data_IF_007776392559
#
_entry.id   IF_007776392559
#
_cell.length_a   1.000
_cell.length_b   1.000
_cell.length_c   1.000
_cell.angle_alpha   90.00
_cell.angle_beta   90.00
_cell.angle_gamma   90.00
#
_symmetry.space_group_name_H-M   'P 1'
#
loop_
_entity.id
_entity.type
_entity.pdbx_description
1 polymer ?
#
# COMPACT_ATOMS: atom_id res chain seq x y z
N UNK A 1 -14.53 -27.84 6.30
CA UNK A 1 -13.92 -26.62 5.86
C UNK A 1 -13.58 -25.60 7.32
N UNK A 2 -12.26 -25.41 7.54
CA UNK A 2 -12.10 -24.60 8.12
C UNK A 2 -13.40 -23.42 8.74
N UNK A 3 -13.44 -23.20 9.86
CA UNK A 3 -14.11 -21.63 10.31
C UNK A 3 -14.26 -20.63 9.43
N UNK A 4 -12.97 -20.32 9.02
CA UNK A 4 -12.71 -19.10 8.39
C UNK A 4 -11.64 -19.35 7.15
N UNK A 5 -12.49 -19.57 6.04
CA UNK A 5 -11.79 -20.36 4.91
C UNK A 5 -12.51 -19.40 4.06
N UNK A 6 -11.65 -19.03 2.48
CA UNK A 6 -12.54 -18.52 1.59
C UNK A 6 -11.97 -18.96 0.22
N UNK A 7 -12.91 -19.37 -1.12
CA UNK A 7 -12.58 -19.79 -2.67
C UNK A 7 -12.06 -18.00 -3.01
N UNK A 8 -11.19 -18.55 -4.00
CA UNK A 8 -10.91 -17.13 -4.74
C UNK A 8 -9.85 -17.83 -6.20
N UNK A 9 -10.40 -17.21 -6.95
CA UNK A 9 -10.38 -17.99 -8.59
C UNK A 9 -9.47 -16.42 -9.29
N UNK A 10 -8.08 -16.83 -9.93
CA UNK A 10 -7.37 -16.41 -10.34
C UNK A 10 -6.97 -16.97 -12.22
N UNK A 11 -6.91 -15.68 -12.85
CA UNK A 11 -6.70 -15.94 -14.56
C UNK A 11 -6.47 -15.21 -14.82
N UNK A 12 -5.18 -15.38 -16.10
CA UNK A 12 -4.48 -14.47 -16.86
C UNK A 12 -2.68 -15.78 -16.88
N UNK A 13 -1.94 -15.04 -17.36
CA UNK A 13 -0.61 -15.63 -17.70
C UNK A 13 -0.23 -15.95 -16.44
N UNK A 14 -0.56 -16.87 -15.58
CA UNK A 14 -0.45 -17.06 -14.03
C UNK A 14 1.34 -17.45 -13.67
N UNK A 15 1.86 -18.17 -14.21
CA UNK A 15 3.22 -18.98 -14.03
C UNK A 15 4.25 -17.63 -14.56
N UNK A 16 4.28 -17.38 -16.10
CA UNK A 16 5.02 -16.72 -16.50
C UNK A 16 5.05 -15.17 -15.73
N UNK A 17 4.14 -14.80 -15.78
CA UNK A 17 3.96 -13.50 -15.02
C UNK A 17 4.53 -13.41 -13.18
N UNK A 18 4.74 -14.59 -13.14
CA UNK A 18 4.70 -14.84 -11.33
C UNK A 18 3.96 -14.49 -10.46
N UNK A 19 2.13 -14.90 -10.78
CA UNK A 19 1.21 -14.02 -10.39
C UNK A 19 0.94 -15.31 -9.35
N UNK A 20 1.10 -16.82 -10.09
CA UNK A 20 0.49 -17.64 -8.76
C UNK A 20 1.36 -17.73 -7.65
N UNK A 21 2.89 -17.16 -7.91
CA UNK A 21 3.96 -17.11 -6.79
C UNK A 21 4.04 -16.39 -5.64
N UNK A 22 3.54 -14.96 -6.29
CA UNK A 22 3.44 -13.86 -5.71
C UNK A 22 2.30 -13.95 -4.55
N UNK A 23 1.12 -14.45 -4.86
CA UNK A 23 -0.13 -14.95 -4.24
C UNK A 23 0.07 -15.85 -3.19
N UNK A 24 1.18 -17.21 -3.66
CA UNK A 24 1.70 -17.80 -2.80
C UNK A 24 2.76 -17.01 -1.24
N UNK A 25 3.13 -16.30 -1.85
CA UNK A 25 4.39 -15.66 -0.89
C UNK A 25 3.64 -14.86 -0.06
N UNK A 26 2.73 -14.05 -0.66
CA UNK A 26 1.82 -13.18 0.10
C UNK A 26 0.72 -13.96 1.47
N UNK A 27 0.63 -15.24 0.97
CA UNK A 27 -0.29 -15.96 1.61
C UNK A 27 0.52 -16.52 3.06
N UNK A 28 2.10 -17.13 2.78
CA UNK A 28 3.36 -17.74 3.17
C UNK A 28 3.69 -16.50 4.33
N UNK A 29 3.66 -15.09 4.05
CA UNK A 29 4.24 -14.12 4.88
C UNK A 29 3.86 -14.05 5.70
N UNK A 30 2.19 -13.88 5.93
CA UNK A 30 1.53 -13.81 6.53
C UNK A 30 0.86 -14.59 7.50
N UNK A 31 1.37 -16.08 7.25
CA UNK A 31 1.21 -16.99 8.18
C UNK A 31 0.11 -17.75 7.84
N UNK A 32 -0.59 -17.38 6.39
CA UNK A 32 -1.77 -17.95 6.14
C UNK A 32 -1.74 -19.60 5.66
N UNK A 33 -2.45 -20.18 5.14
CA UNK A 33 -2.45 -21.43 4.95
C UNK A 33 -3.31 -21.42 3.66
N UNK A 34 -2.98 -22.54 2.25
CA UNK A 34 -3.96 -22.82 1.01
C UNK A 34 -3.96 -24.28 0.95
N UNK A 35 -5.15 -24.59 -0.07
CA UNK A 35 -5.55 -25.52 -0.94
C UNK A 35 -5.42 -25.13 -1.92
N UNK A 36 -4.73 -25.81 -3.39
CA UNK A 36 -5.06 -25.77 -4.39
C UNK A 36 -6.17 -26.23 -5.16
N UNK A 37 -7.89 -25.70 -5.40
CA UNK A 37 -8.23 -26.96 -5.30
C UNK A 37 -8.36 -27.50 -7.08
N UNK A 38 -7.85 -26.42 -8.17
CA UNK A 38 -8.32 -26.49 -9.42
C UNK A 38 -7.21 -25.62 -9.89
N UNK A 39 -6.35 -26.32 -10.80
CA UNK A 39 -5.40 -25.48 -11.77
C UNK A 39 -5.72 -26.13 -12.97
N UNK A 40 -5.39 -24.76 -14.14
CA UNK A 40 -5.64 -25.48 -15.90
C UNK A 40 -4.50 -24.30 -16.34
N UNK A 41 -3.40 -25.16 -17.00
CA UNK A 41 -2.39 -24.68 -17.59
C UNK A 41 -2.66 -24.05 -18.97
N UNK A 42 -2.70 -23.23 -19.65
CA UNK A 42 -2.17 -22.57 -20.79
C UNK A 42 -1.69 -23.51 -21.32
N UNK A 43 -1.72 -24.41 -22.97
CA UNK A 43 -0.87 -24.85 -23.24
C UNK A 43 -0.41 -24.04 -24.53
N UNK A 44 -0.36 -23.32 -25.07
CA UNK A 44 0.50 -22.21 -25.56
C UNK A 44 0.97 -20.55 -25.15
N UNK A 45 1.68 -20.28 -25.77
CA UNK A 45 2.09 -18.85 -25.02
C UNK A 45 0.88 -17.93 -24.55
N UNK A 46 0.15 -17.77 -25.24
CA UNK A 46 -1.05 -16.75 -25.46
C UNK A 46 -2.15 -17.41 -24.88
N UNK A 47 -2.02 -18.70 -24.43
CA UNK A 47 -3.27 -19.13 -23.57
C UNK A 47 -3.23 -18.65 -21.82
N UNK A 48 -4.40 -18.50 -21.88
CA UNK A 48 -4.60 -18.15 -20.13
C UNK A 48 -4.54 -18.75 -19.53
N UNK A 49 -4.05 -19.16 -17.99
CA UNK A 49 -3.99 -20.30 -17.29
C UNK A 49 -4.97 -19.39 -15.90
N UNK A 50 -5.88 -20.80 -15.76
CA UNK A 50 -6.92 -20.23 -14.09
C UNK A 50 -6.43 -21.38 -13.10
N UNK A 51 -6.61 -20.76 -12.14
CA UNK A 51 -6.34 -21.41 -10.72
C UNK A 51 -7.31 -21.04 -9.50
N UNK A 52 -7.77 -22.00 -8.76
CA UNK A 52 -8.68 -22.08 -8.03
C UNK A 52 -8.22 -22.47 -6.26
N UNK A 53 -8.42 -21.56 -5.71
CA UNK A 53 -7.76 -21.64 -4.39
C UNK A 53 -8.62 -21.91 -3.62
N UNK A 54 -8.60 -22.34 -2.12
CA UNK A 54 -9.21 -21.84 -0.56
C UNK A 54 -8.22 -21.77 0.07
N UNK A 55 -8.51 -20.10 0.61
CA UNK A 55 -7.27 -19.92 1.65
C UNK A 55 -7.80 -19.84 3.16
N UNK A 56 -7.35 -20.11 3.98
CA UNK A 56 -7.55 -19.95 5.22
C UNK A 56 -6.87 -19.57 5.97
N UNK A 57 -7.90 -18.98 7.13
CA UNK A 57 -6.77 -17.73 8.04
C UNK A 57 -6.98 -18.53 9.87
N UNK A 58 -6.50 -18.02 10.78
CA UNK A 58 -6.69 -18.35 12.17
C UNK A 58 -7.47 -17.82 12.59
N UNK A 59 -8.46 -16.57 11.95
CA UNK A 59 -9.73 -15.99 12.51
C UNK A 59 -10.17 -14.82 11.20
N UNK A 60 -11.47 -14.08 11.74
CA UNK A 60 -11.47 -13.12 10.17
C UNK A 60 -10.63 -12.84 9.79
N UNK A 61 -10.26 -11.50 11.18
CA UNK A 61 -9.52 -10.43 10.97
C UNK A 61 -8.07 -11.05 9.79
N UNK A 62 -7.66 -12.19 10.50
CA UNK A 62 -6.32 -12.40 9.75
C UNK A 62 -6.86 -12.75 8.56
N UNK A 63 -7.94 -13.66 8.02
CA UNK A 63 -8.38 -13.91 7.17
C UNK A 63 -8.50 -12.89 6.06
N UNK A 64 -8.85 -11.61 6.60
CA UNK A 64 -8.84 -10.67 5.57
C UNK A 64 -7.97 -9.71 4.78
N UNK A 65 -6.67 -9.89 6.13
CA UNK A 65 -5.62 -9.46 5.62
C UNK A 65 -5.06 -10.01 4.33
N UNK A 66 -5.19 -11.44 4.49
CA UNK A 66 -4.44 -12.37 3.86
C UNK A 66 -5.19 -12.10 2.41
N UNK A 67 -6.75 -12.30 2.17
CA UNK A 67 -7.45 -12.02 1.14
C UNK A 67 -7.38 -10.52 0.76
N UNK A 68 -6.82 -9.31 1.48
CA UNK A 68 -5.98 -7.85 1.33
C UNK A 68 -5.21 -7.97 0.28
N UNK A 69 -4.30 -8.54 0.42
CA UNK A 69 -2.87 -8.51 -0.08
C UNK A 69 -2.81 -9.40 -1.72
N UNK A 70 -3.46 -11.11 -1.23
CA UNK A 70 -4.26 -11.45 -2.82
C UNK A 70 -4.76 -11.04 -3.51
N UNK A 71 -5.75 -10.44 -3.67
CA UNK A 71 -6.56 -9.55 -4.22
C UNK A 71 -6.14 -8.93 -4.99
N UNK A 72 -4.74 -7.97 -4.25
CA UNK A 72 -3.93 -6.77 -5.00
C UNK A 72 -2.84 -7.81 -5.92
N UNK A 73 -2.86 -8.91 -6.38
CA UNK A 73 -2.21 -9.84 -6.77
C UNK A 73 -2.99 -10.27 -7.97
N UNK A 74 -4.55 -9.78 -8.18
CA UNK A 74 -5.56 -10.23 -9.53
C UNK A 74 -6.16 -11.24 -9.06
N UNK A 75 -6.26 -11.82 -7.97
CA UNK A 75 -7.29 -12.91 -7.23
C UNK A 75 -8.61 -11.97 -7.15
N UNK A 76 -9.73 -13.25 -7.40
CA UNK A 76 -11.36 -12.00 -7.18
C UNK A 76 -11.62 -13.49 -6.32
N UNK A 77 -12.87 -12.77 -5.80
CA UNK A 77 -13.39 -14.15 -4.99
C UNK A 77 -14.37 -15.09 -5.94
N UNK A 78 -14.69 -15.96 -5.57
CA UNK A 78 -15.51 -16.72 -6.51
C UNK A 78 -16.83 -16.25 -6.54
N UNK A 79 -17.38 -15.82 -4.97
CA UNK A 79 -18.22 -15.43 -4.85
C UNK A 79 -18.34 -13.98 -5.13
N UNK A 80 -18.99 -13.55 -6.21
CA UNK A 80 -19.22 -12.07 -6.75
C UNK A 80 -20.42 -11.66 -5.97
N UNK A 81 -19.59 -10.54 -5.61
CA UNK A 81 -20.22 -9.63 -4.63
C UNK A 81 -20.42 -8.22 -5.20
N UNK A 82 -21.39 -7.67 -5.32
CA UNK A 82 -21.57 -5.79 -5.88
C UNK A 82 -20.95 -5.32 -4.95
N UNK A 83 -20.33 -3.81 -5.29
CA UNK A 83 -19.25 -2.76 -4.74
C UNK A 83 -20.24 -2.44 -4.24
N UNK A 84 -19.65 -1.78 -2.47
CA UNK A 84 -20.60 -0.94 -1.67
C UNK A 84 -19.93 0.00 -1.47
N UNK A 85 -20.85 1.43 -1.90
CA UNK A 85 -20.62 2.58 -1.85
C UNK A 85 -21.25 3.32 -0.82
N UNK A 86 -20.10 4.42 -0.32
CA UNK A 86 -20.90 5.32 0.74
C UNK A 86 -20.44 6.45 0.06
N UNK A 87 -21.10 7.45 0.74
CA UNK A 87 -21.55 8.80 0.17
C UNK A 87 -19.88 9.82 1.09
N UNK A 88 -19.15 10.57 -0.03
CA UNK A 88 -18.11 11.31 0.85
C UNK A 88 -19.10 12.09 1.54
N UNK A 89 -18.07 12.43 3.15
CA UNK A 89 -18.94 13.22 4.04
C UNK A 89 -18.83 15.20 3.43
N UNK A 90 -17.55 15.26 3.21
CA UNK A 90 -17.29 17.03 2.91
C UNK A 90 -16.52 16.91 1.65
N UNK A 91 -16.17 18.05 1.34
CA UNK A 91 -15.31 18.09 0.29
C UNK A 91 -13.89 17.57 0.87
N UNK A 92 -12.97 17.37 -0.38
CA UNK A 92 -11.65 16.21 0.13
C UNK A 92 -11.49 15.49 1.47
N UNK A 93 -12.33 14.33 1.50
CA UNK A 93 -12.65 13.64 1.98
C UNK A 93 -13.74 12.31 1.59
N UNK A 94 -12.88 11.16 1.77
CA UNK A 94 -13.23 9.86 1.44
C UNK A 94 -13.52 9.48 2.99
N UNK A 95 -14.70 8.68 2.59
CA UNK A 95 -15.06 7.41 3.43
C UNK A 95 -14.26 6.63 4.49
N UNK A 96 -14.78 6.53 6.00
CA UNK A 96 -14.27 4.89 6.54
C UNK A 96 -14.05 4.15 5.32
N UNK A 97 -12.84 2.88 5.15
CA UNK A 97 -12.44 1.74 4.58
C UNK A 97 -12.44 2.20 3.11
N UNK A 98 -12.38 3.52 2.51
CA UNK A 98 -12.48 3.25 0.78
C UNK A 98 -10.94 2.21 0.27
N UNK A 99 -11.75 2.30 -0.83
CA UNK A 99 -10.59 1.13 -1.88
C UNK A 99 -9.78 2.38 -1.96
N UNK A 100 -8.50 2.02 -1.84
CA UNK A 100 -7.10 2.63 -2.25
C UNK A 100 -6.72 1.84 -3.21
N UNK A 101 -6.48 3.09 -4.92
CA UNK A 101 -6.54 2.34 -5.68
C UNK A 101 -5.15 1.97 -5.92
N UNK A 102 -4.68 0.82 -6.76
CA UNK A 102 -3.05 0.69 -7.57
C UNK A 102 -3.00 1.13 -9.08
N UNK A 103 -1.60 1.12 -9.61
CA UNK A 103 -1.39 1.41 -10.92
C UNK A 103 -2.21 0.70 -11.79
N UNK A 104 -3.11 -0.09 -11.43
CA UNK A 104 -2.75 -1.52 -12.40
C UNK A 104 -4.57 -1.01 -13.06
N UNK A 105 -4.46 -2.07 -13.98
CA UNK A 105 -6.08 -1.94 -14.49
C UNK A 105 -7.20 -2.69 -13.47
N UNK A 106 -7.89 -1.71 -13.04
CA UNK A 106 -9.08 -2.24 -12.50
C UNK A 106 -10.74 -2.63 -12.92
N UNK A 107 -11.20 -2.80 -12.78
CA UNK A 107 -12.60 -3.29 -12.71
C UNK A 107 -13.77 -3.26 -11.92
N UNK A 108 -14.73 -2.99 -11.52
CA UNK A 108 -15.74 -2.81 -10.57
C UNK A 108 -16.98 -3.56 -10.86
N UNK A 109 -17.63 -4.94 -10.46
CA UNK A 109 -19.16 -5.19 -10.63
C UNK A 109 -19.91 -4.10 -10.02
N UNK A 110 -20.75 -3.69 -10.42
CA UNK A 110 -22.09 -2.50 -10.15
C UNK A 110 -23.25 -3.37 -11.12
N UNK A 111 -24.16 -3.58 -10.72
CA UNK A 111 -25.69 -3.77 -11.47
C UNK A 111 -25.30 -5.07 -12.40
N UNK A 112 -24.63 -6.62 -11.38
CA UNK A 112 -24.41 -7.24 -12.78
C UNK A 112 -23.93 -7.23 -13.34
N UNK A 113 -22.70 -6.44 -13.55
CA UNK A 113 -21.88 -6.35 -14.48
C UNK A 113 -20.68 -5.60 -14.41
N UNK A 114 -19.52 -6.12 -14.61
CA UNK A 114 -17.96 -5.61 -14.07
C UNK A 114 -17.48 -4.09 -15.37
N UNK A 115 -17.39 -3.26 -15.17
CA UNK A 115 -17.20 -1.75 -15.48
C UNK A 115 -15.75 -1.48 -15.04
N UNK A 116 -14.93 -0.96 -16.16
CA UNK A 116 -13.80 -0.36 -16.13
C UNK A 116 -13.55 0.83 -15.56
N UNK A 117 -12.52 0.74 -14.82
CA UNK A 117 -12.33 2.54 -14.15
C UNK A 117 -11.86 3.03 -14.84
N UNK A 118 -12.04 4.17 -15.35
CA UNK A 118 -11.45 5.20 -15.64
C UNK A 118 -10.05 6.28 -15.13
N UNK A 119 -9.40 6.75 -15.95
CA UNK A 119 -7.91 7.15 -15.35
C UNK A 119 -7.51 6.70 -13.97
N UNK A 120 -7.06 5.30 -14.37
CA UNK A 120 -6.54 4.57 -13.46
C UNK A 120 -5.30 5.14 -13.19
N UNK A 121 -4.73 5.45 -11.45
CA UNK A 121 -3.35 6.00 -11.18
C UNK A 121 -3.35 5.11 -9.28
N UNK A 122 -2.33 4.87 -8.88
CA UNK A 122 -1.98 4.37 -7.77
C UNK A 122 -2.49 6.13 -6.46
N UNK A 123 -2.62 5.35 -5.28
CA UNK A 123 -2.96 6.04 -3.88
C UNK A 123 -4.65 7.17 -4.42
N UNK A 124 -5.72 6.62 -5.16
CA UNK A 124 -6.54 7.61 -4.86
C UNK A 124 -7.85 6.62 -4.84
N UNK A 125 -9.13 7.29 -4.33
CA UNK A 125 -10.18 6.85 -4.58
C UNK A 125 -11.02 6.12 -5.91
N UNK A 126 -11.90 5.48 -5.74
CA UNK A 126 -13.07 5.21 -7.03
C UNK A 126 -14.09 5.78 -6.61
N UNK A 127 -14.78 6.75 -7.33
CA UNK A 127 -16.10 7.44 -7.47
C UNK A 127 -17.05 6.91 -8.98
N UNK A 128 -18.03 6.25 -8.35
CA UNK A 128 -19.08 5.83 -9.42
C UNK A 128 -19.87 7.25 -9.53
N UNK A 129 -20.07 7.41 -10.80
CA UNK A 129 -21.29 8.66 -11.31
C UNK A 129 -22.13 7.62 -12.36
N UNK A 130 -23.52 7.06 -12.15
CA UNK A 130 -24.48 6.58 -13.06
C UNK A 130 -24.02 5.04 -13.38
N UNK A 131 -23.55 4.71 -14.43
CA UNK A 131 -22.97 3.21 -14.51
C UNK A 131 -21.38 3.18 -15.05
N UNK A 132 -20.77 4.28 -14.69
CA UNK A 132 -19.09 4.60 -14.89
C UNK A 132 -18.37 4.63 -13.48
N UNK A 133 -17.19 4.04 -13.15
CA UNK A 133 -16.62 4.66 -12.27
C UNK A 133 -15.09 5.28 -12.89
N UNK A 134 -14.55 6.18 -12.01
CA UNK A 134 -13.10 6.95 -12.27
C UNK A 134 -12.56 6.67 -10.64
N UNK A 135 -11.27 6.71 -11.62
CA UNK A 135 -10.30 7.03 -10.80
C UNK A 135 -10.16 8.33 -10.18
N UNK A 136 -10.18 9.18 -8.60
CA UNK A 136 -9.89 10.49 -8.15
C UNK A 136 -9.27 10.67 -7.63
N UNK A 137 -8.27 11.65 -7.39
CA UNK A 137 -7.63 12.27 -6.43
C UNK A 137 -8.46 13.03 -5.19
N UNK A 138 -8.06 12.88 -4.28
CA UNK A 138 -8.76 13.14 -2.78
C UNK A 138 -9.32 14.55 -2.57
N UNK A 139 -8.17 15.65 -3.44
CA UNK A 139 -8.46 16.85 -3.78
C UNK A 139 -9.53 17.18 -4.93
N UNK A 140 -10.24 16.06 -5.65
CA UNK A 140 -11.25 16.20 -6.43
C UNK A 140 -12.43 15.76 -6.09
N UNK A 141 -12.97 14.97 -4.76
CA UNK A 141 -13.79 14.27 -4.11
C UNK A 141 -14.58 15.54 -3.61
N UNK A 142 -15.65 15.58 -4.22
CA UNK A 142 -16.72 16.16 -3.48
C UNK A 142 -18.26 16.19 -2.69
N UNK A 143 -18.03 16.35 -1.52
CA UNK A 143 -19.64 16.01 -0.75
C UNK A 143 -20.17 15.60 -1.35
N UNK A 144 -21.24 14.55 -0.95
CA UNK A 144 -22.18 13.48 -1.41
C UNK A 144 -21.71 12.58 -2.91
N UNK A 145 -20.34 12.14 -3.08
CA UNK A 145 -19.68 11.64 -4.51
C UNK A 145 -19.76 9.83 -3.73
N UNK A 146 -20.65 8.77 -4.66
CA UNK A 146 -20.58 7.67 -4.19
C UNK A 146 -19.30 7.20 -4.53
N UNK A 147 -18.53 6.78 -3.07
CA UNK A 147 -17.09 6.00 -3.27
C UNK A 147 -16.83 4.80 -2.71
N UNK A 148 -16.83 4.01 -3.47
CA UNK A 148 -16.06 2.72 -3.45
C UNK A 148 -15.20 2.52 -2.30
N UNK A 149 -16.15 0.98 -1.26
CA UNK A 149 -15.55 1.27 0.17
C UNK A 149 -15.27 -0.53 0.18
N UNK A 150 -14.19 -1.17 1.26
CA UNK A 150 -14.06 -2.15 1.08
C UNK A 150 -13.35 -2.88 -0.46
N UNK A 151 -13.40 -4.24 -0.31
CA UNK A 151 -12.55 -4.63 -1.52
C UNK A 151 -13.68 -5.71 -2.46
N UNK A 152 -14.93 -6.00 -1.78
CA UNK A 152 -16.00 -6.74 -2.78
C UNK A 152 -16.04 -6.20 -3.83
N UNK A 153 -16.24 -7.01 -5.00
CA UNK A 153 -16.85 -6.50 -6.57
C UNK A 153 -15.93 -5.84 -7.04
N UNK A 154 -14.12 -5.73 -6.71
CA UNK A 154 -13.44 -5.22 -7.27
C UNK A 154 -12.09 -6.38 -8.03
N UNK A 155 -11.96 -6.19 -8.93
CA UNK A 155 -11.09 -7.35 -9.74
C UNK A 155 -9.72 -6.18 -10.41
N UNK A 156 -8.42 -6.96 -10.15
CA UNK A 156 -7.68 -5.63 -10.38
C UNK A 156 -6.82 -7.01 -11.66
N UNK A 157 -6.41 -6.42 -12.68
CA UNK A 157 -5.54 -6.89 -13.53
C UNK A 157 -4.27 -6.32 -13.20
N UNK A 158 -3.05 -7.25 -12.90
CA UNK A 158 -1.47 -6.68 -13.10
C UNK A 158 -1.12 -7.02 -14.49
N UNK A 159 -0.11 -6.08 -14.85
CA UNK A 159 0.44 -5.77 -15.97
C UNK A 159 1.00 -7.43 -16.21
N UNK A 160 1.10 -7.73 -17.76
CA UNK A 160 2.01 -9.02 -18.15
C UNK A 160 3.28 -8.76 -18.27
N UNK A 161 3.87 -9.17 -17.40
CA UNK A 161 5.37 -9.52 -17.61
C UNK A 161 5.65 -8.90 -19.22
N UNK A 162 6.57 -8.11 -19.99
CA UNK A 162 7.35 -8.58 -20.84
C UNK A 162 8.40 -9.15 -21.38
N UNK A 163 7.90 -10.21 -22.34
CA UNK A 163 8.56 -11.63 -22.02
C UNK A 163 9.87 -11.82 -23.01
N UNK A 164 10.24 -10.07 -23.08
CA UNK A 164 11.70 -10.06 -23.66
C UNK A 164 12.18 -10.13 -22.32
N UNK A 165 13.60 -10.43 -22.00
CA UNK A 165 14.39 -11.11 -20.84
C UNK A 165 14.97 -9.85 -19.77
N UNK A 166 14.07 -10.05 -18.97
CA UNK A 166 15.44 -9.07 -17.84
C UNK A 166 15.81 -9.64 -17.19
N UNK A 167 17.44 -9.40 -17.57
CA UNK A 167 18.49 -9.35 -16.73
C UNK A 167 18.23 -9.79 -15.19
N UNK A 168 18.36 -11.24 -14.71
CA UNK A 168 18.08 -12.01 -13.09
C UNK A 168 18.78 -10.85 -12.24
N UNK A 169 19.81 -10.15 -12.61
CA UNK A 169 21.10 -10.09 -11.61
C UNK A 169 21.62 -8.45 -11.79
N UNK A 170 21.39 -8.10 -10.79
CA UNK A 170 21.92 -6.60 -10.10
C UNK A 170 23.00 -6.42 -9.54
N UNK A 171 24.38 -6.43 -9.42
CA UNK A 171 24.80 -5.64 -7.78
C UNK A 171 25.76 -4.55 -8.11
N UNK A 172 25.59 -3.76 -6.43
CA UNK A 172 25.91 -2.49 -6.08
C UNK A 172 25.06 -1.53 -6.76
N UNK A 173 24.15 -1.28 -5.59
CA UNK A 173 22.95 0.18 -5.84
C UNK A 173 23.32 1.15 -4.75
N UNK A 174 24.57 1.17 -3.64
CA UNK A 174 24.36 1.85 -3.06
C UNK A 174 26.14 2.60 -2.88
N UNK A 175 26.17 3.88 -2.84
CA UNK A 175 27.22 4.58 -2.47
C UNK A 175 27.15 5.48 -1.51
N UNK A 176 27.82 4.68 -0.44
CA UNK A 176 27.31 5.66 0.90
C UNK A 176 28.14 4.67 1.95
N UNK A 177 29.60 4.87 2.28
CA UNK A 177 30.87 4.45 3.34
C UNK A 177 30.20 4.82 4.58
N UNK A 178 30.21 4.04 5.40
CA UNK A 178 29.77 4.21 7.32
C UNK A 178 30.61 4.27 8.07
N UNK A 179 32.59 4.67 7.13
CA UNK A 179 33.61 4.69 8.02
C UNK A 179 33.74 6.20 8.31
N UNK A 180 32.99 7.12 8.77
CA UNK A 180 33.46 8.24 9.73
C UNK A 180 33.22 8.54 11.27
N UNK A 181 34.16 9.07 12.06
CA UNK A 181 34.11 8.71 13.61
C UNK A 181 32.35 9.71 13.81
N UNK A 182 31.46 8.74 13.55
CA UNK A 182 29.89 9.68 14.07
C UNK A 182 29.83 10.11 15.39
N UNK A 183 30.63 9.64 16.42
CA UNK A 183 30.54 9.99 17.92
C UNK A 183 30.91 11.26 18.15
N UNK A 184 32.58 11.35 17.62
CA UNK A 184 33.52 12.74 18.10
C UNK A 184 32.15 14.29 17.16
N UNK A 185 31.23 13.43 16.13
CA UNK A 185 31.00 14.71 15.45
C UNK A 185 29.57 15.20 16.13
N UNK A 186 28.82 13.79 16.60
CA UNK A 186 27.40 14.24 17.04
C UNK A 186 28.06 15.04 18.75
N UNK A 187 28.88 14.61 19.40
CA UNK A 187 29.17 15.28 20.57
C UNK A 187 29.23 16.70 20.34
N UNK A 188 30.20 17.27 19.31
CA UNK A 188 30.66 18.57 18.53
C UNK A 188 29.02 19.27 18.37
N UNK A 189 28.06 18.67 18.16
CA UNK A 189 27.02 19.44 17.03
C UNK A 189 25.99 19.28 18.57
N UNK A 190 26.30 18.35 19.09
CA UNK A 190 25.78 18.52 21.09
C UNK A 190 26.16 20.26 21.38
N UNK A 191 27.34 19.68 21.50
CA UNK A 191 27.58 21.09 22.39
C UNK A 191 27.60 22.42 22.02
N UNK A 192 27.35 22.09 20.69
CA UNK A 192 26.90 23.76 19.09
C UNK A 192 25.45 24.25 19.99
N UNK A 193 24.61 23.15 19.67
CA UNK A 193 23.28 23.59 20.55
C UNK A 193 23.30 23.87 21.52
N UNK A 194 23.55 23.01 22.55
CA UNK A 194 23.61 23.62 23.95
C UNK A 194 24.24 25.43 23.84
N UNK A 195 24.97 25.57 23.32
CA UNK A 195 25.77 26.85 23.75
C UNK A 195 25.06 27.83 22.95
N UNK A 196 24.81 27.50 21.81
CA UNK A 196 23.44 28.16 20.76
C UNK A 196 22.31 28.52 21.31
N UNK A 197 21.65 27.98 22.60
CA UNK A 197 20.51 27.79 23.00
C UNK A 197 21.35 28.64 24.73
N UNK A 198 22.14 28.59 25.41
CA UNK A 198 22.38 29.71 26.19
C UNK A 198 22.63 30.50 26.12
N UNK A 199 23.01 31.07 24.83
CA UNK A 199 23.20 32.39 24.26
C UNK A 199 21.88 33.43 23.45
N UNK A 200 21.18 33.07 24.14
CA UNK A 200 19.78 32.94 23.49
C UNK A 200 19.34 32.67 21.90
N UNK A 201 20.36 32.13 21.63
CA UNK A 201 20.16 31.81 19.79
C UNK A 201 18.86 30.71 19.37
N UNK A 202 18.37 30.53 18.50
CA UNK A 202 17.65 29.68 17.86
C UNK A 202 18.12 28.58 16.91
N UNK A 203 17.79 27.76 17.40
CA UNK A 203 18.19 26.66 15.94
C UNK A 203 16.75 26.03 15.50
N UNK A 204 16.86 25.39 14.17
CA UNK A 204 15.60 25.26 13.52
C UNK A 204 16.53 23.82 12.17
N UNK A 205 15.60 22.98 12.72
CA UNK A 205 15.98 21.41 11.51
C UNK A 205 15.13 21.93 10.23
N UNK A 206 15.83 21.03 9.32
CA UNK A 206 15.47 21.44 7.87
C UNK A 206 15.52 19.72 7.87
N UNK A 207 14.00 19.67 8.01
CA UNK A 207 14.38 17.40 7.83
C UNK A 207 13.54 17.09 6.87
N UNK A 208 13.88 15.49 6.28
CA UNK A 208 13.41 14.75 5.50
C UNK A 208 12.66 13.42 6.14
N UNK A 209 11.53 12.83 5.70
CA UNK A 209 10.80 11.33 5.82
C UNK A 209 12.22 10.84 6.38
N UNK A 210 13.25 10.22 5.77
CA UNK A 210 14.36 9.65 6.54
C UNK A 210 14.77 9.86 7.94
N UNK A 211 14.38 10.61 8.67
CA UNK A 211 13.97 10.82 10.09
C UNK A 211 13.16 9.76 10.87
N UNK A 212 11.91 9.63 10.29
CA UNK A 212 10.89 9.01 10.68
C UNK A 212 11.54 7.09 10.45
N UNK A 213 12.08 7.00 9.13
CA UNK A 213 12.23 5.89 8.69
C UNK A 213 13.38 5.25 9.06
N UNK A 214 14.21 6.21 9.87
CA UNK A 214 15.03 5.45 10.73
C UNK A 214 15.05 5.35 11.95
N UNK A 215 14.10 5.59 12.75
CA UNK A 215 13.54 5.35 14.01
C UNK A 215 14.29 6.88 14.84
N UNK A 216 14.71 7.66 13.96
CA UNK A 216 15.12 9.05 14.90
C UNK A 216 14.20 10.10 15.56
N UNK A 217 12.96 9.74 14.95
CA UNK A 217 11.32 10.60 15.36
C UNK A 217 11.72 10.73 16.47
N UNK A 218 11.69 9.73 17.38
CA UNK A 218 11.64 10.37 18.82
C UNK A 218 12.70 10.89 19.21
N UNK A 219 13.49 10.78 19.09
CA UNK A 219 14.95 11.66 19.51
C UNK A 219 14.69 13.29 19.00
N UNK A 220 14.45 13.53 17.74
CA UNK A 220 14.11 14.68 17.63
C UNK A 220 12.49 15.08 18.37
N UNK A 221 11.58 15.13 18.32
CA UNK A 221 10.85 14.63 19.01
C UNK A 221 11.08 15.46 21.01
N UNK A 222 12.19 14.73 21.45
CA UNK A 222 12.87 15.50 22.10
C UNK A 222 13.45 16.25 22.59
N UNK A 223 14.31 16.77 21.27
CA UNK A 223 14.87 17.57 21.39
C UNK A 223 13.73 18.77 21.63
N UNK A 224 12.51 18.76 20.78
CA UNK A 224 11.82 19.86 20.53
C UNK A 224 10.85 19.89 21.94
N UNK A 225 10.82 18.76 22.92
CA UNK A 225 9.83 19.04 23.43
C UNK A 225 11.03 19.53 24.56
N UNK A 226 12.46 19.18 24.69
CA UNK A 226 13.50 19.99 25.69
C UNK A 226 13.70 20.80 25.56
N UNK A 227 12.88 22.01 24.13
CA UNK A 227 13.40 23.31 24.27
C UNK A 227 14.66 23.34 22.74
N UNK A 228 14.97 22.17 22.85
CA UNK A 228 16.63 22.47 22.25
C UNK A 228 16.42 23.21 20.63
N UNK A 229 15.21 22.73 19.49
CA UNK A 229 14.55 23.37 18.91
C UNK A 229 13.49 23.91 18.75
N UNK A 230 14.04 25.47 18.04
CA UNK A 230 12.69 26.20 17.95
C UNK A 230 11.70 26.10 16.39
N UNK A 231 12.02 25.34 15.61
CA UNK A 231 11.45 25.30 14.61
C UNK A 231 11.51 24.34 13.55
N UNK A 232 10.33 23.93 12.92
CA UNK A 232 10.88 22.55 12.17
C UNK A 232 10.47 23.22 10.18
N UNK A 233 11.30 22.82 9.49
CA UNK A 233 10.98 23.19 7.94
C UNK A 233 11.38 22.33 7.40
N UNK A 234 9.95 21.43 6.88
CA UNK A 234 10.10 20.22 6.29
C UNK A 234 8.88 20.09 5.14
N UNK A 235 8.81 18.82 4.37
CA UNK A 235 7.51 18.53 3.04
C UNK A 235 6.33 17.97 3.97
N UNK A 236 5.45 17.52 2.97
CA UNK A 236 4.79 17.11 3.59
C UNK A 236 4.87 15.76 3.85
N UNK A 237 5.70 14.59 3.25
CA UNK A 237 6.16 13.50 3.50
C UNK A 237 6.54 13.26 4.78
N UNK A 238 7.63 14.26 5.70
CA UNK A 238 7.91 14.30 7.20
C UNK A 238 6.60 13.69 8.17
N UNK A 239 5.77 15.20 7.66
CA UNK A 239 4.69 15.68 8.26
C UNK A 239 3.41 14.01 8.61
N UNK A 240 3.30 13.37 7.56
CA UNK A 240 2.66 12.15 6.74
C UNK A 240 3.09 10.90 7.59
N UNK A 241 4.67 10.85 7.35
CA UNK A 241 5.12 9.80 7.83
C UNK A 241 5.19 9.33 9.50
N UNK A 242 5.62 10.92 9.90
CA UNK A 242 5.35 11.06 11.49
C UNK A 242 4.28 11.03 12.06
N UNK A 243 2.96 11.20 11.41
CA UNK A 243 1.62 10.77 12.19
C UNK A 243 1.09 9.33 11.95
N UNK A 244 1.55 9.06 10.85
CA UNK A 244 1.46 7.25 10.67
C UNK A 244 2.52 7.06 11.21
N UNK A 245 3.15 6.51 11.77
CA UNK A 245 3.98 6.37 12.60
C UNK A 245 3.64 6.08 14.36
N UNK A 246 2.94 7.47 14.93
CA UNK A 246 2.23 7.97 15.72
C UNK A 246 1.28 6.70 16.06
N UNK A 247 0.65 6.77 14.79
CA UNK A 247 -0.61 6.74 15.13
C UNK A 247 -0.93 4.60 14.64
N UNK A 248 -0.39 4.51 13.76
CA UNK A 248 -0.06 3.74 13.45
C UNK A 248 0.72 2.22 13.50
N UNK A 249 2.07 2.96 14.06
CA UNK A 249 3.63 2.14 13.83
C UNK A 249 3.66 1.76 13.10
N UNK A 250 3.88 1.87 11.80
CA UNK A 250 4.06 2.12 10.36
C UNK A 250 4.50 3.62 9.82
N UNK A 251 5.87 2.94 8.68
CA UNK A 251 6.14 4.16 7.88
C UNK A 251 5.91 4.06 6.44
N UNK A 252 5.01 4.09 5.79
CA UNK A 252 4.64 4.13 4.28
C UNK A 252 6.31 3.30 3.85
#
# INVERSE_FOLDING_TARGET
>A
MSKFSQEIEVSGHLIDSSILTKIFDKIMDLKGEFNVDEIDIGVKKKDHSYARLTISGKNQVHLDQILKTVYREGAVSKVQKEIQLKKSPKDFVMPDNFYSTTNNHTQVFLKGKWIQVENMMMDKCIVVKGNKAFCVPFRDVKKGDQIIVGEAGIKITPPERPREGVNVFEFMGSASSSERPTQHIAKQVADDIYNTKKNGGKIVIVGGPAIVHTGADDSVSELIRSGYIDGVLAGNALAVHDIEYATLGTSL
#
